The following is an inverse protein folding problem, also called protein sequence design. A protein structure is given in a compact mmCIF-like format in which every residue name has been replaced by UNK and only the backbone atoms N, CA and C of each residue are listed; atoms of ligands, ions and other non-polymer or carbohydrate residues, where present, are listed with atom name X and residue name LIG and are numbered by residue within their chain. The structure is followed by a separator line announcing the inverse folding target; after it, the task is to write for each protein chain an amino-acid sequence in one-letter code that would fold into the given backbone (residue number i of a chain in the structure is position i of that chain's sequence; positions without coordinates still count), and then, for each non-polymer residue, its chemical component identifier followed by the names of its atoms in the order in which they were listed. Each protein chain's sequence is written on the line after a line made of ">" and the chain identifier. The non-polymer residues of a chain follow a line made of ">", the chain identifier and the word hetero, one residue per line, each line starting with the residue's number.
data_IF_088562982906
#
_entry.id   IF_088562982906
#
_cell.length_a   1.000
_cell.length_b   1.000
_cell.length_c   1.000
_cell.angle_alpha   90.00
_cell.angle_beta   90.00
_cell.angle_gamma   90.00
#
_symmetry.space_group_name_H-M   'P 1'
#
loop_
_entity.id
_entity.type
_entity.pdbx_description
1 polymer ?
#
# COMPACT_ATOMS: atom_id res chain seq x y z
N UNK A 1 32.63 13.13 -10.12
CA UNK A 1 32.33 14.84 -9.89
C UNK A 1 31.02 15.05 -8.94
N UNK A 2 31.50 15.90 -7.55
CA UNK A 2 31.02 15.71 -6.31
C UNK A 2 29.53 16.58 -7.37
N UNK A 3 28.76 15.88 -6.23
CA UNK A 3 27.75 16.85 -5.84
C UNK A 3 27.34 18.45 -5.75
N UNK A 4 28.32 18.57 -4.73
CA UNK A 4 28.73 19.91 -4.88
C UNK A 4 29.45 20.89 -6.04
N UNK A 5 30.07 19.77 -6.94
CA UNK A 5 30.00 20.39 -8.09
C UNK A 5 29.34 20.85 -9.32
N UNK A 6 28.39 20.19 -8.98
CA UNK A 6 27.15 20.42 -9.97
C UNK A 6 26.12 21.36 -9.27
N UNK A 7 25.83 21.34 -7.98
CA UNK A 7 24.88 22.36 -7.10
C UNK A 7 25.90 23.52 -7.24
N UNK A 8 26.96 23.78 -7.91
CA UNK A 8 27.19 25.42 -7.53
C UNK A 8 27.73 25.77 -8.91
N UNK A 9 27.60 24.91 -10.01
CA UNK A 9 27.24 24.82 -11.57
C UNK A 9 25.78 25.50 -11.44
N UNK A 10 24.76 24.91 -10.90
CA UNK A 10 23.34 25.39 -11.09
C UNK A 10 23.43 26.48 -10.28
N UNK A 11 24.00 27.14 -9.64
CA UNK A 11 23.75 28.25 -8.86
C UNK A 11 24.01 29.52 -9.28
N UNK A 12 24.86 29.40 -10.45
CA UNK A 12 26.01 30.14 -11.43
C UNK A 12 25.24 30.58 -12.17
N UNK A 13 23.88 29.63 -12.87
CA UNK A 13 23.25 30.07 -14.48
C UNK A 13 21.75 30.40 -13.68
N UNK A 14 21.50 31.61 -13.65
CA UNK A 14 20.08 31.98 -13.42
C UNK A 14 18.94 31.43 -14.33
N UNK A 15 19.15 30.80 -15.45
CA UNK A 15 18.39 29.90 -16.15
C UNK A 15 18.04 28.54 -15.37
N UNK A 16 18.80 28.47 -14.53
CA UNK A 16 18.55 26.95 -14.14
C UNK A 16 18.25 27.23 -12.78
N UNK A 17 18.55 27.93 -11.59
CA UNK A 17 18.10 28.90 -10.79
C UNK A 17 16.82 28.95 -10.65
N UNK A 18 16.34 29.64 -11.21
CA UNK A 18 14.87 29.75 -11.34
C UNK A 18 14.00 28.84 -10.94
N UNK A 19 14.49 27.47 -11.90
CA UNK A 19 13.63 26.09 -11.42
C UNK A 19 13.87 25.33 -10.63
N UNK A 20 15.40 25.22 -10.08
CA UNK A 20 15.64 24.80 -8.65
C UNK A 20 15.35 25.57 -7.69
N UNK A 21 15.17 26.75 -7.91
CA UNK A 21 14.50 27.11 -6.56
C UNK A 21 13.03 27.86 -6.21
N UNK A 22 12.46 27.55 -7.20
CA UNK A 22 10.62 27.18 -7.11
C UNK A 22 10.52 25.55 -6.45
N UNK A 23 11.44 24.62 -6.80
CA UNK A 23 11.03 23.26 -6.44
C UNK A 23 11.50 22.97 -4.79
N UNK A 24 12.77 24.11 -4.45
CA UNK A 24 13.40 23.94 -3.40
C UNK A 24 12.06 24.86 -2.17
N UNK A 25 11.88 26.49 -2.61
CA UNK A 25 10.82 26.76 -1.75
C UNK A 25 9.65 26.11 -1.48
N UNK A 26 8.86 25.07 -2.69
CA UNK A 26 8.27 24.04 -2.69
C UNK A 26 8.47 22.80 -1.69
N UNK A 27 9.59 22.71 -1.44
CA UNK A 27 10.06 21.41 -0.62
C UNK A 27 10.46 22.21 0.85
N UNK A 28 9.40 22.68 1.51
CA UNK A 28 9.27 22.92 2.65
C UNK A 28 9.28 21.70 3.14
N UNK A 29 10.05 20.84 4.07
CA UNK A 29 10.38 19.42 4.82
C UNK A 29 8.84 20.10 5.41
N UNK A 30 7.34 19.74 5.15
CA UNK A 30 6.54 18.85 6.05
C UNK A 30 7.26 17.99 6.29
N UNK A 31 7.76 17.82 7.83
CA UNK A 31 7.92 16.90 7.97
C UNK A 31 6.79 15.46 7.85
N UNK A 32 7.38 14.95 6.65
CA UNK A 32 6.88 13.25 6.76
C UNK A 32 6.86 12.29 7.67
N UNK A 33 6.63 12.78 8.51
CA UNK A 33 6.52 11.76 9.52
C UNK A 33 6.19 10.55 9.77
N UNK A 34 7.91 9.90 9.70
CA UNK A 34 7.86 8.15 8.77
C UNK A 34 7.51 7.17 10.43
N UNK A 35 6.40 6.65 10.37
CA UNK A 35 5.95 5.84 11.54
C UNK A 35 6.99 4.62 11.12
N UNK A 36 7.82 4.44 11.59
CA UNK A 36 8.84 2.86 11.75
C UNK A 36 7.94 2.27 12.15
N UNK A 37 7.20 1.29 11.59
CA UNK A 37 6.73 -0.04 12.56
C UNK A 37 8.00 -1.10 13.14
N UNK A 38 7.45 -1.99 14.29
CA UNK A 38 8.42 -3.12 14.59
C UNK A 38 8.64 -3.64 13.82
N UNK A 39 9.45 -4.85 13.30
CA UNK A 39 8.93 -5.99 12.90
C UNK A 39 8.01 -6.87 13.47
N UNK A 40 7.06 -7.05 12.13
CA UNK A 40 6.25 -8.17 12.63
C UNK A 40 4.87 -7.53 12.98
N UNK A 41 5.29 -6.16 13.72
CA UNK A 41 3.97 -5.61 14.20
C UNK A 41 2.88 -5.25 12.70
N UNK A 42 2.77 -4.68 11.51
CA UNK A 42 2.03 -4.35 10.33
C UNK A 42 2.32 -5.33 9.54
N UNK A 43 1.49 -5.49 8.30
CA UNK A 43 1.46 -5.41 7.12
C UNK A 43 0.28 -4.59 6.45
N UNK A 44 0.75 -4.02 5.04
CA UNK A 44 -0.34 -3.02 4.07
C UNK A 44 -0.78 -4.18 2.97
N UNK A 45 -2.02 -4.41 2.95
CA UNK A 45 -2.65 -4.75 1.76
C UNK A 45 -3.44 -4.27 0.92
N UNK A 46 -2.90 -4.15 -0.10
CA UNK A 46 -3.46 -3.17 -1.33
C UNK A 46 -3.98 -4.15 -2.91
N UNK A 47 -5.00 -3.88 -3.36
CA UNK A 47 -5.63 -4.45 -4.79
C UNK A 47 -5.05 -3.28 -6.00
N UNK A 48 -4.06 -3.87 -6.81
CA UNK A 48 -4.08 -2.99 -8.47
C UNK A 48 -4.89 -3.57 -9.05
N UNK A 49 -6.13 -3.14 -9.54
CA UNK A 49 -7.04 -3.24 -10.33
C UNK A 49 -6.98 -3.34 -11.25
N UNK A 50 -7.59 -3.73 -12.72
CA UNK A 50 -7.68 -3.13 -13.98
C UNK A 50 -6.81 -3.15 -14.88
N UNK A 51 -5.65 -4.02 -14.95
CA UNK A 51 -4.92 -4.62 -15.79
C UNK A 51 -4.96 -5.18 -16.71
N UNK A 52 -5.17 -4.58 -17.82
CA UNK A 52 -6.12 -5.28 -19.23
C UNK A 52 -4.58 -5.39 -20.12
N UNK A 53 -4.48 -6.73 -20.35
CA UNK A 53 -3.44 -7.39 -21.07
C UNK A 53 -4.17 -7.83 -22.37
N UNK A 54 -3.47 -8.10 -23.49
CA UNK A 54 -4.05 -8.17 -24.97
C UNK A 54 -2.74 -9.82 -25.33
N UNK A 55 -3.92 -10.70 -25.31
CA UNK A 55 -3.26 -12.02 -25.67
C UNK A 55 -3.10 -12.12 -26.87
N UNK A 56 -2.02 -13.55 -27.23
CA UNK A 56 -1.46 -13.78 -28.85
C UNK A 56 -2.97 -13.30 -29.59
N UNK A 57 -3.72 -13.88 -29.10
CA UNK A 57 -5.64 -14.52 -29.85
C UNK A 57 -6.28 -13.13 -30.01
N UNK A 58 -5.39 -12.08 -29.57
CA UNK A 58 -6.23 -10.74 -29.44
C UNK A 58 -7.49 -9.94 -28.56
N UNK A 59 -7.87 -11.40 -27.75
CA UNK A 59 -8.47 -11.24 -26.30
C UNK A 59 -8.05 -10.12 -25.83
N UNK A 60 -8.80 -9.29 -24.75
CA UNK A 60 -8.49 -8.84 -23.51
C UNK A 60 -8.63 -9.04 -22.50
N UNK A 61 -7.85 -9.46 -21.88
CA UNK A 61 -8.05 -10.13 -20.22
C UNK A 61 -7.68 -9.20 -19.49
N UNK A 62 -8.35 -9.01 -18.19
CA UNK A 62 -8.50 -7.95 -17.24
C UNK A 62 -7.70 -8.55 -16.10
N UNK A 63 -6.63 -8.46 -15.26
CA UNK A 63 -6.43 -8.89 -14.16
C UNK A 63 -5.78 -8.01 -13.21
N UNK A 64 -5.73 -8.45 -11.63
CA UNK A 64 -5.55 -7.55 -11.11
C UNK A 64 -4.58 -7.83 -10.37
N UNK A 65 -3.69 -7.17 -9.33
CA UNK A 65 -2.54 -7.75 -8.84
C UNK A 65 -2.66 -7.05 -6.67
N UNK A 66 -3.00 -8.15 -6.13
CA UNK A 66 -2.83 -8.15 -4.52
C UNK A 66 -1.48 -7.77 -4.30
N UNK A 67 -1.15 -6.96 -3.93
CA UNK A 67 -0.09 -6.63 -3.11
C UNK A 67 0.01 -6.61 -1.38
N UNK A 68 0.90 -7.14 -0.78
CA UNK A 68 1.29 -7.42 0.81
C UNK A 68 2.59 -6.79 0.87
N UNK A 69 2.69 -5.61 1.56
CA UNK A 69 3.50 -4.95 2.15
C UNK A 69 4.03 -5.21 3.81
N UNK A 70 5.34 -5.22 3.80
CA UNK A 70 5.51 -5.35 5.28
C UNK A 70 6.20 -4.17 5.25
N UNK A 71 5.81 -2.94 6.33
CA UNK A 71 6.19 -1.87 6.40
C UNK A 71 7.68 -0.99 7.15
N UNK A 72 8.21 -2.99 7.57
CA UNK A 72 9.19 -2.53 8.54
C UNK A 72 11.01 -2.85 7.60
N UNK A 73 10.44 -3.98 6.63
CA UNK A 73 11.59 -4.53 6.36
C UNK A 73 11.18 -4.13 4.42
N UNK A 74 10.21 -3.90 4.16
CA UNK A 74 9.99 -2.97 2.88
C UNK A 74 10.01 -4.47 1.69
N UNK A 75 9.24 -5.54 2.54
CA UNK A 75 9.07 -6.84 1.72
C UNK A 75 7.58 -6.86 1.43
N UNK A 76 8.08 -6.50 -0.15
CA UNK A 76 6.87 -6.69 -1.18
C UNK A 76 6.67 -8.43 -1.44
N UNK A 77 5.18 -8.80 -1.45
CA UNK A 77 4.89 -9.90 -1.80
C UNK A 77 3.55 -9.33 -3.01
N UNK A 78 3.74 -9.66 -4.07
CA UNK A 78 2.75 -9.60 -5.27
C UNK A 78 2.00 -11.09 -5.81
N UNK A 79 0.74 -10.95 -5.84
CA UNK A 79 0.02 -12.20 -6.78
C UNK A 79 -0.80 -11.67 -7.75
N UNK A 80 -0.96 -12.15 -8.86
CA UNK A 80 -1.83 -11.69 -10.04
C UNK A 80 -2.75 -12.87 -10.10
N UNK A 81 -4.20 -12.54 -10.14
CA UNK A 81 -5.65 -12.69 -10.05
C UNK A 81 -6.44 -12.43 -11.04
N UNK A 82 -7.12 -13.50 -11.47
CA UNK A 82 -8.68 -12.96 -12.73
C UNK A 82 -10.12 -12.24 -11.74
N UNK A 83 -9.48 -12.64 -10.56
CA UNK A 83 -10.80 -11.79 -9.47
C UNK A 83 -10.57 -11.52 -7.95
N UNK A 84 -11.32 -10.86 -7.29
CA UNK A 84 -11.00 -10.22 -5.81
C UNK A 84 -12.32 -11.04 -5.09
N UNK A 85 -12.48 -11.93 -5.09
CA UNK A 85 -13.59 -12.61 -4.31
C UNK A 85 -12.79 -12.76 -2.98
N UNK A 86 -13.45 -12.95 -1.97
CA UNK A 86 -13.15 -13.03 -0.61
C UNK A 86 -12.41 -14.50 -0.11
N UNK A 87 -12.52 -15.74 -1.26
CA UNK A 87 -12.29 -16.65 -1.32
C UNK A 87 -10.09 -16.72 -1.55
N UNK A 88 -10.20 -15.82 -2.83
CA UNK A 88 -8.79 -15.60 -3.60
C UNK A 88 -8.25 -14.34 -2.53
N UNK A 89 -8.62 -13.25 -2.11
CA UNK A 89 -8.11 -12.51 -1.02
C UNK A 89 -7.36 -13.56 0.31
N UNK A 90 -7.94 -14.45 0.86
CA UNK A 90 -7.86 -15.95 2.09
C UNK A 90 -6.56 -16.37 1.54
N UNK A 91 -6.85 -17.00 0.12
CA UNK A 91 -5.64 -17.63 -0.17
C UNK A 91 -4.07 -16.57 -0.25
N UNK A 92 -3.94 -15.83 -1.07
CA UNK A 92 -3.51 -14.81 -0.81
C UNK A 92 -2.45 -14.20 0.29
N UNK A 93 -3.59 -13.90 1.05
CA UNK A 93 -2.53 -13.77 2.70
C UNK A 93 -2.29 -14.96 3.29
N UNK A 94 -3.25 -16.26 3.23
CA UNK A 94 -2.42 -16.93 3.90
C UNK A 94 -1.19 -17.86 3.24
N UNK A 95 -1.23 -17.55 1.83
CA UNK A 95 0.18 -18.08 1.41
C UNK A 95 1.46 -16.92 1.81
N UNK A 96 0.83 -15.76 1.77
CA UNK A 96 1.99 -14.69 1.98
C UNK A 96 2.10 -14.83 3.65
N UNK A 97 1.68 -14.81 4.24
CA UNK A 97 1.84 -15.74 5.54
C UNK A 97 2.52 -16.84 5.98
N UNK A 98 2.39 -17.65 4.93
CA UNK A 98 3.79 -18.98 4.97
C UNK A 98 5.23 -18.37 4.59
N UNK A 99 5.02 -17.58 3.59
CA UNK A 99 6.34 -17.05 2.88
C UNK A 99 6.96 -16.24 3.53
N UNK A 100 6.10 -15.18 4.85
CA UNK A 100 6.48 -14.93 5.65
C UNK A 100 7.41 -15.74 6.80
N UNK A 101 6.79 -16.76 6.92
CA UNK A 101 7.18 -17.61 7.90
C UNK A 101 6.41 -16.93 9.24
N UNK A 102 5.43 -16.06 8.96
CA UNK A 102 4.63 -15.86 10.17
C UNK A 102 3.27 -14.84 9.90
N UNK A 103 2.65 -14.71 11.03
CA UNK A 103 1.42 -13.55 10.58
C UNK A 103 1.74 -12.10 11.24
N UNK A 104 1.31 -11.10 10.56
CA UNK A 104 1.70 -9.60 11.07
C UNK A 104 0.57 -9.53 12.43
N UNK A 105 0.74 -8.52 13.40
CA UNK A 105 0.05 -8.38 14.58
C UNK A 105 -1.16 -7.79 13.85
N UNK A 106 -1.41 -6.70 13.28
CA UNK A 106 -2.16 -6.30 12.32
C UNK A 106 -2.21 -5.70 11.12
N UNK A 107 -3.18 -6.11 10.29
CA UNK A 107 -3.33 -5.65 8.75
C UNK A 107 -4.08 -4.69 8.27
N UNK A 108 -3.27 -3.86 7.64
CA UNK A 108 -3.48 -2.39 7.44
C UNK A 108 -4.51 -2.71 5.59
N UNK A 109 -5.56 -2.44 5.79
CA UNK A 109 -6.30 -2.61 4.25
C UNK A 109 -7.14 -1.13 3.86
N UNK A 110 -7.64 -1.23 2.76
CA UNK A 110 -8.89 -0.30 2.14
C UNK A 110 -10.20 -0.65 3.12
N UNK A 111 -10.88 -0.12 2.61
CA UNK A 111 -12.60 -0.45 2.72
C UNK A 111 -12.92 -1.15 1.29
N UNK A 112 -12.23 -2.18 1.49
CA UNK A 112 -13.11 -3.04 0.39
C UNK A 112 -13.84 -3.97 0.78
N UNK A 113 -15.11 -4.16 -0.21
CA UNK A 113 -15.98 -5.18 0.32
C UNK A 113 -15.80 -6.17 0.62
N UNK A 114 -14.67 -7.14 0.69
CA UNK A 114 -14.53 -8.11 0.80
C UNK A 114 -13.97 -8.22 2.25
N UNK A 115 -13.56 -6.91 3.07
CA UNK A 115 -13.00 -7.03 4.27
C UNK A 115 -14.12 -6.43 4.89
N UNK A 116 -14.57 -5.19 4.48
CA UNK A 116 -15.69 -4.32 5.41
C UNK A 116 -16.90 -4.19 4.77
N UNK A 117 -17.98 -4.49 5.40
CA UNK A 117 -19.79 -4.48 5.10
C UNK A 117 -20.20 -2.92 5.54
N UNK A 118 -19.49 -2.31 6.20
CA UNK A 118 -19.56 -0.83 6.16
C UNK A 118 -17.96 0.33 6.45
N UNK A 119 -17.55 0.74 5.45
CA UNK A 119 -16.50 1.57 5.47
C UNK A 119 -16.17 1.98 6.59
N UNK A 120 -15.01 2.11 7.43
CA UNK A 120 -14.68 2.94 8.32
C UNK A 120 -14.61 4.52 7.87
N UNK A 121 -15.49 5.49 8.92
CA UNK A 121 -15.03 6.74 8.23
C UNK A 121 -14.39 7.41 9.72
N UNK A 122 -14.57 8.82 10.12
CA UNK A 122 -13.81 9.68 11.00
C UNK A 122 -14.87 9.50 12.12
N UNK A 123 -16.22 9.36 11.79
CA UNK A 123 -17.33 9.03 12.81
C UNK A 123 -17.49 7.63 13.08
N UNK A 124 -17.19 6.88 12.55
CA UNK A 124 -17.32 5.66 12.22
C UNK A 124 -16.41 4.84 12.59
N UNK A 125 -16.56 3.25 13.37
CA UNK A 125 -15.18 2.23 12.96
C UNK A 125 -15.66 1.39 11.67
N UNK A 126 -16.54 1.89 11.21
CA UNK A 126 -17.60 0.42 10.43
C UNK A 126 -17.58 -0.74 10.73
N UNK A 127 -17.91 -1.91 10.05
CA UNK A 127 -18.30 -3.15 10.31
C UNK A 127 -17.24 -3.95 9.28
N UNK A 128 -16.56 -4.64 10.07
CA UNK A 128 -15.82 -5.49 9.29
C UNK A 128 -16.69 -7.05 9.08
N UNK A 129 -16.56 -7.66 7.64
CA UNK A 129 -17.04 -8.48 6.97
C UNK A 129 -16.91 -9.59 7.77
N UNK A 130 -18.20 -10.11 8.42
CA UNK A 130 -18.02 -11.58 9.27
C UNK A 130 -17.08 -12.40 8.67
N UNK A 131 -16.97 -12.90 7.48
CA UNK A 131 -16.11 -14.11 6.81
C UNK A 131 -14.36 -13.57 7.31
N UNK A 132 -13.96 -12.51 6.87
CA UNK A 132 -13.01 -11.60 6.99
C UNK A 132 -12.54 -11.76 8.68
N UNK A 133 -13.92 -11.79 9.13
CA UNK A 133 -13.36 -11.31 10.84
C UNK A 133 -12.38 -12.15 11.34
N UNK A 134 -13.60 -13.55 10.81
CA UNK A 134 -12.82 -15.48 11.13
C UNK A 134 -11.87 -15.44 11.13
N UNK A 135 -11.67 -14.97 9.86
CA UNK A 135 -10.18 -15.44 9.29
C UNK A 135 -9.32 -14.59 10.14
N UNK A 136 -9.57 -13.27 10.56
CA UNK A 136 -8.39 -12.65 11.17
C UNK A 136 -8.16 -13.44 12.20
N UNK A 137 -9.77 -13.41 12.77
CA UNK A 137 -9.35 -14.41 14.49
C UNK A 137 -8.57 -15.79 14.52
N UNK A 138 -8.56 -16.48 13.39
CA UNK A 138 -7.86 -17.83 13.09
C UNK A 138 -6.80 -17.70 13.28
N UNK A 139 -6.18 -16.49 12.75
CA UNK A 139 -5.08 -16.24 12.25
C UNK A 139 -4.08 -15.71 12.89
N UNK A 140 -5.00 -14.89 14.18
CA UNK A 140 -4.84 -14.19 15.36
C UNK A 140 -3.92 -13.10 14.89
N UNK A 141 -4.90 -12.38 13.99
CA UNK A 141 -4.41 -10.48 13.72
C UNK A 141 -5.40 -9.93 13.74
N UNK A 142 -5.07 -8.75 13.93
CA UNK A 142 -5.73 -7.00 14.00
C UNK A 142 -6.42 -6.39 12.31
N UNK A 143 -7.20 -6.47 12.37
CA UNK A 143 -7.66 -5.83 11.10
C UNK A 143 -8.39 -4.14 11.27
N UNK A 144 -7.06 -3.31 10.29
CA UNK A 144 -7.05 -1.88 10.25
C UNK A 144 -7.27 -1.17 9.28
N UNK A 145 -8.79 -1.21 8.93
CA UNK A 145 -9.13 -0.55 8.23
C UNK A 145 -8.81 0.76 7.91
N UNK A 146 -8.12 1.33 6.93
CA UNK A 146 -8.18 2.85 6.44
C UNK A 146 -9.28 3.95 6.80
N UNK A 147 -9.22 4.90 7.38
CA UNK A 147 -10.28 6.08 7.17
C UNK A 147 -10.56 6.11 5.92
N UNK A 148 -11.97 6.40 5.21
CA UNK A 148 -12.18 6.67 4.27
C UNK A 148 -11.81 8.06 3.77
N UNK A 149 -11.75 8.70 2.40
CA UNK A 149 -11.32 9.57 2.49
C UNK A 149 -9.80 10.89 2.90
N UNK A 150 -9.09 10.07 3.40
CA UNK A 150 -7.87 10.12 3.69
C UNK A 150 -6.81 9.47 3.22
N UNK A 151 -6.55 9.61 2.30
CA UNK A 151 -5.21 8.32 1.39
C UNK A 151 -4.24 8.49 2.26
N UNK A 152 -3.89 9.67 3.16
CA UNK A 152 -2.16 9.46 3.98
C UNK A 152 -2.11 8.00 4.97
N UNK A 153 -3.21 7.76 5.27
CA UNK A 153 -3.45 6.61 5.82
C UNK A 153 -2.28 5.44 5.12
N UNK A 154 -2.51 5.45 4.20
CA UNK A 154 -1.12 4.37 3.37
C UNK A 154 -0.23 4.58 3.02
N UNK A 155 0.45 5.66 3.49
CA UNK A 155 1.55 6.61 2.72
C UNK A 155 2.85 5.69 2.59
N UNK A 156 2.87 3.90 2.18
CA UNK A 156 4.03 3.52 2.23
C UNK A 156 3.69 2.29 1.16
N UNK A 157 2.63 2.03 0.66
CA UNK A 157 2.30 1.39 -0.24
C UNK A 157 2.28 2.11 -1.89
N UNK A 158 2.29 3.13 -1.68
CA UNK A 158 1.41 4.57 -2.84
C UNK A 158 3.25 4.41 -3.34
#
# INVERSE_FOLDING_TARGET
>A
CAYSTFRAYILKHDEFNRYFMKGYQQMSPKGTTRFETKAGHQAQFDWKEGINFKTKDNQIVSLNIGVLLLPYSRFVIMQVTMNKSSDVLFNLLTQAFELMGGVPNELVTDNMKTVMDQPRTERTNGQINRRFKQFADDFNFKVKPCIAGRPRTKGKVE
#
